data_IF_225250798463
#
_entry.id   IF_225250798463
#
_cell.length_a   1.000
_cell.length_b   1.000
_cell.length_c   1.000
_cell.angle_alpha   90.00
_cell.angle_beta   90.00
_cell.angle_gamma   90.00
#
_symmetry.space_group_name_H-M   'P 1'
#
loop_
_entity.id
_entity.type
_entity.pdbx_description
1 polymer ?
#
# COMPACT_ATOMS: atom_id res chain seq x y z
N UNK A 1 12.61 -55.86 -4.86
CA UNK A 1 11.93 -55.22 -5.50
C UNK A 1 12.60 -53.68 -5.76
N UNK A 2 12.05 -52.73 -7.18
CA UNK A 2 13.24 -52.10 -7.72
C UNK A 2 13.08 -50.76 -6.87
N UNK A 3 14.48 -49.89 -7.01
CA UNK A 3 14.39 -48.63 -7.07
C UNK A 3 13.62 -47.80 -7.86
N UNK A 4 13.13 -46.35 -7.32
CA UNK A 4 12.87 -45.32 -8.19
C UNK A 4 12.51 -44.29 -8.09
N UNK A 5 13.47 -43.12 -8.36
CA UNK A 5 13.25 -41.59 -8.71
C UNK A 5 12.85 -40.68 -7.26
N UNK A 6 13.60 -40.43 -7.03
CA UNK A 6 13.50 -38.74 -6.22
C UNK A 6 13.14 -37.59 -7.34
N UNK A 7 11.90 -37.39 -6.67
CA UNK A 7 12.10 -35.84 -7.86
C UNK A 7 13.10 -34.68 -7.58
N UNK A 8 13.67 -34.32 -8.62
CA UNK A 8 14.34 -33.22 -8.82
C UNK A 8 14.13 -31.74 -8.87
N UNK A 9 14.33 -31.48 -7.67
CA UNK A 9 13.67 -29.60 -7.94
C UNK A 9 14.53 -28.90 -8.84
N UNK A 10 13.62 -28.75 -9.88
CA UNK A 10 14.36 -27.80 -10.11
C UNK A 10 14.56 -26.32 -9.68
N UNK A 11 15.88 -26.14 -9.16
CA UNK A 11 16.06 -24.44 -9.02
C UNK A 11 15.72 -23.68 -9.96
N UNK A 12 14.48 -23.05 -9.95
CA UNK A 12 14.54 -21.99 -11.04
C UNK A 12 15.24 -20.68 -10.69
N UNK A 13 16.08 -20.31 -11.88
CA UNK A 13 17.18 -19.30 -12.00
C UNK A 13 16.37 -17.82 -11.97
N UNK A 14 16.25 -17.39 -10.77
CA UNK A 14 15.99 -15.90 -10.66
C UNK A 14 16.41 -14.75 -11.96
N UNK A 15 15.52 -14.89 -12.85
CA UNK A 15 16.13 -13.40 -13.47
C UNK A 15 16.05 -12.48 -13.29
N UNK A 16 17.31 -11.77 -13.90
CA UNK A 16 17.55 -10.17 -13.48
C UNK A 16 17.25 -9.37 -14.87
N UNK A 17 16.75 -8.27 -15.01
CA UNK A 17 17.05 -7.12 -15.97
C UNK A 17 17.22 -6.09 -15.69
N UNK A 18 18.43 -6.03 -16.65
CA UNK A 18 19.11 -4.84 -16.91
C UNK A 18 19.07 -3.96 -18.01
N UNK A 19 18.68 -2.46 -17.93
CA UNK A 19 18.89 -1.98 -18.68
C UNK A 19 20.31 -0.56 -18.87
N UNK A 20 21.00 -0.79 -20.06
CA UNK A 20 21.71 -0.10 -20.27
C UNK A 20 21.59 1.14 -21.95
N UNK A 21 22.22 2.16 -21.93
CA UNK A 21 22.22 2.45 -22.69
C UNK A 21 23.67 2.79 -23.45
N UNK A 22 23.72 2.34 -25.07
CA UNK A 22 24.66 2.42 -25.95
C UNK A 22 25.24 3.55 -26.40
N UNK A 23 26.04 4.38 -26.57
CA UNK A 23 26.71 5.47 -27.51
C UNK A 23 27.66 5.09 -28.37
N UNK A 24 27.34 4.88 -29.23
CA UNK A 24 28.79 5.01 -30.79
C UNK A 24 29.03 6.00 -31.19
N UNK A 25 30.68 6.64 -30.82
CA UNK A 25 31.09 7.80 -31.62
C UNK A 25 31.85 7.51 -33.20
N UNK A 26 31.21 7.85 -34.40
CA UNK A 26 32.10 8.02 -35.22
C UNK A 26 32.88 8.87 -35.82
N UNK A 27 34.32 8.75 -35.81
CA UNK A 27 35.40 10.06 -36.36
C UNK A 27 35.62 9.65 -37.61
N UNK A 28 35.80 10.71 -38.18
CA UNK A 28 36.46 10.38 -40.14
C UNK A 28 37.86 11.45 -39.38
N UNK A 29 38.68 10.71 -39.56
CA UNK A 29 40.38 11.61 -39.48
C UNK A 29 40.40 11.81 -40.82
N UNK A 30 40.90 13.37 -41.42
CA UNK A 30 41.32 13.81 -42.49
C UNK A 30 42.00 12.66 -43.63
N UNK A 31 42.52 11.76 -43.29
CA UNK A 31 43.02 10.77 -44.13
C UNK A 31 42.12 9.49 -44.85
N UNK A 32 40.78 9.76 -44.05
CA UNK A 32 39.28 8.84 -44.61
C UNK A 32 39.54 8.10 -43.98
N UNK A 33 40.24 7.64 -42.88
CA UNK A 33 39.95 6.38 -42.14
C UNK A 33 38.76 6.81 -40.69
N UNK A 34 37.91 5.98 -40.94
CA UNK A 34 36.83 5.76 -40.06
C UNK A 34 36.74 5.24 -38.70
N UNK A 35 36.82 5.91 -37.30
CA UNK A 35 36.86 5.19 -36.63
C UNK A 35 35.31 4.94 -35.37
N UNK A 36 35.33 3.69 -35.05
CA UNK A 36 34.06 4.14 -34.12
C UNK A 36 34.22 2.86 -33.18
N UNK A 37 34.09 4.31 -32.03
CA UNK A 37 34.06 3.81 -30.60
C UNK A 37 33.06 4.30 -30.20
N UNK A 38 32.61 2.86 -28.98
CA UNK A 38 31.57 2.50 -28.63
C UNK A 38 31.95 2.33 -26.56
N UNK A 39 30.73 3.21 -26.53
CA UNK A 39 30.76 3.54 -24.57
C UNK A 39 29.54 3.13 -24.46
N UNK A 40 29.80 1.94 -23.19
CA UNK A 40 28.38 1.59 -22.60
C UNK A 40 27.93 1.51 -21.04
N UNK A 41 26.65 2.61 -20.87
CA UNK A 41 26.81 2.86 -19.21
C UNK A 41 26.64 2.00 -18.50
N UNK A 42 27.26 1.79 -17.42
CA UNK A 42 27.08 0.82 -16.37
C UNK A 42 24.85 0.12 -15.88
N UNK A 43 25.41 -1.33 -16.04
CA UNK A 43 23.96 -2.04 -15.99
C UNK A 43 23.19 -1.61 -14.81
N UNK A 44 22.09 -0.43 -15.00
CA UNK A 44 21.62 -0.70 -13.44
C UNK A 44 20.28 -1.88 -13.29
N UNK A 45 19.94 -2.15 -12.14
CA UNK A 45 19.51 -3.47 -12.05
C UNK A 45 17.43 -2.06 -11.79
N UNK A 46 17.24 -2.37 -12.87
CA UNK A 46 15.40 -1.50 -12.76
C UNK A 46 15.04 -2.20 -11.75
N UNK A 47 15.09 -1.80 -10.64
CA UNK A 47 14.07 -2.28 -9.57
C UNK A 47 12.40 -1.91 -10.24
N UNK A 48 11.86 -2.45 -10.43
CA UNK A 48 10.59 -2.94 -10.77
C UNK A 48 10.04 -2.10 -9.61
N UNK A 49 8.45 -0.90 -9.73
CA UNK A 49 7.88 -0.03 -9.01
C UNK A 49 7.53 -1.27 -7.87
N UNK A 50 7.64 -0.85 -6.57
CA UNK A 50 7.28 -1.93 -5.93
C UNK A 50 5.98 -1.38 -5.62
N UNK A 51 5.06 -1.88 -6.06
CA UNK A 51 3.59 -1.86 -5.99
C UNK A 51 3.14 -3.40 -5.18
N UNK A 52 2.87 -3.37 -4.44
CA UNK A 52 2.19 -4.77 -3.93
C UNK A 52 1.74 -5.81 -4.89
N UNK A 53 2.01 -6.74 -5.28
CA UNK A 53 1.57 -7.48 -6.44
C UNK A 53 0.25 -8.36 -5.37
N UNK A 54 0.54 -8.50 -4.25
CA UNK A 54 -0.23 -9.54 -3.77
C UNK A 54 -1.26 -8.59 -2.98
N UNK A 55 -2.85 -9.05 -3.05
CA UNK A 55 -4.25 -8.68 -3.13
C UNK A 55 -4.00 -8.29 -1.06
N UNK A 56 -3.35 -8.65 -0.29
CA UNK A 56 -3.28 -8.31 1.22
C UNK A 56 -2.40 -7.73 1.65
N UNK A 57 -1.18 -7.03 0.87
CA UNK A 57 -0.61 -6.36 1.26
C UNK A 57 -1.69 -4.79 0.52
N UNK A 58 -1.81 -4.96 -0.74
CA UNK A 58 -2.91 -3.70 -1.20
C UNK A 58 -3.76 -3.24 -0.15
N UNK A 59 -4.63 -4.34 0.45
CA UNK A 59 -5.31 -4.34 1.45
C UNK A 59 -4.83 -3.70 2.55
N UNK A 60 -3.99 -3.75 3.33
CA UNK A 60 -2.71 -3.48 4.14
C UNK A 60 -2.99 -1.80 3.75
N UNK A 61 -2.18 -1.46 2.58
CA UNK A 61 -1.69 -0.42 2.19
C UNK A 61 -3.13 0.66 2.69
N UNK A 62 -4.31 0.10 1.83
CA UNK A 62 -5.39 1.17 1.70
C UNK A 62 -6.00 1.36 3.30
N UNK A 63 -5.98 0.32 4.16
CA UNK A 63 -6.40 0.27 5.73
C UNK A 63 -5.71 1.29 6.42
N UNK A 64 -4.32 1.62 6.35
CA UNK A 64 -3.22 2.86 6.77
C UNK A 64 -3.65 3.78 6.24
N UNK A 65 -3.81 4.09 5.19
CA UNK A 65 -4.40 5.87 4.65
C UNK A 65 -5.15 5.82 5.11
N UNK A 66 -6.16 4.85 5.15
CA UNK A 66 -7.69 5.60 5.88
C UNK A 66 -7.75 5.70 7.67
N UNK A 67 -6.55 5.06 7.97
CA UNK A 67 -6.50 5.66 9.51
C UNK A 67 -5.54 6.96 9.42
N UNK A 68 -4.25 7.28 8.66
CA UNK A 68 -3.65 8.52 8.71
C UNK A 68 -5.23 9.50 8.36
N UNK A 69 -5.69 9.47 6.93
CA UNK A 69 -6.76 10.19 6.78
C UNK A 69 -7.92 10.76 7.74
N UNK A 70 -8.00 9.72 8.69
CA UNK A 70 -9.00 9.79 9.73
C UNK A 70 -8.24 10.33 11.20
N UNK A 71 -7.34 9.77 11.08
CA UNK A 71 -6.31 10.41 12.68
C UNK A 71 -5.80 12.11 12.03
N UNK A 72 -5.94 12.89 10.97
CA UNK A 72 -5.91 14.14 10.68
C UNK A 72 -6.73 15.16 11.35
N UNK A 73 -7.68 14.36 12.22
CA UNK A 73 -8.67 15.45 12.91
C UNK A 73 -9.38 16.43 12.20
N UNK A 74 -9.66 16.27 10.86
CA UNK A 74 -10.45 17.16 10.17
C UNK A 74 -11.98 16.58 10.44
N UNK A 75 -13.03 17.52 10.44
CA UNK A 75 -14.30 17.47 10.67
C UNK A 75 -15.00 17.16 9.84
N UNK A 76 -15.09 15.56 9.11
CA UNK A 76 -15.90 15.00 8.27
C UNK A 76 -17.21 14.93 8.43
N UNK A 77 -17.79 15.42 7.42
CA UNK A 77 -19.35 15.48 7.74
C UNK A 77 -19.97 14.29 7.96
N UNK A 78 -20.62 13.48 8.95
CA UNK A 78 -20.94 12.61 9.37
C UNK A 78 -22.30 12.31 8.57
N UNK A 79 -22.08 11.22 7.97
CA UNK A 79 -23.60 10.15 7.14
C UNK A 79 -24.99 10.66 7.97
N UNK A 80 -25.90 10.86 6.88
CA UNK A 80 -27.65 11.18 7.82
C UNK A 80 -27.74 10.06 8.64
N UNK A 81 -27.48 8.66 7.82
CA UNK A 81 -27.85 7.53 8.79
C UNK A 81 -27.09 7.46 9.98
N UNK A 82 -25.97 8.00 10.23
CA UNK A 82 -25.08 7.89 11.54
C UNK A 82 -25.77 9.26 12.56
N UNK A 83 -25.88 10.14 12.09
CA UNK A 83 -26.53 10.87 12.43
C UNK A 83 -27.93 11.00 13.65
N UNK A 84 -28.97 10.39 12.76
CA UNK A 84 -30.20 9.66 13.15
C UNK A 84 -30.30 8.56 14.49
N UNK A 85 -28.46 7.94 14.06
CA UNK A 85 -28.28 6.63 14.78
C UNK A 85 -28.10 7.28 16.73
N UNK A 86 -26.87 8.43 16.42
CA UNK A 86 -27.15 8.93 17.45
C UNK A 86 -27.92 10.11 17.79
N UNK A 87 -28.93 10.46 17.14
CA UNK A 87 -30.06 11.84 17.66
C UNK A 87 -31.13 10.51 18.21
N UNK A 88 -31.28 9.26 18.27
CA UNK A 88 -31.83 8.37 18.91
C UNK A 88 -31.28 8.02 20.39
N UNK A 89 -29.88 7.65 20.23
CA UNK A 89 -29.29 7.16 21.60
C UNK A 89 -29.58 8.59 22.60
N UNK A 90 -29.18 9.48 21.86
CA UNK A 90 -29.66 11.03 22.74
C UNK A 90 -30.67 10.66 23.38
N UNK A 91 -32.00 10.98 22.31
CA UNK A 91 -33.20 10.80 22.71
C UNK A 91 -33.24 9.58 23.79
N UNK A 92 -32.89 8.67 23.91
CA UNK A 92 -33.28 7.50 24.23
C UNK A 92 -32.90 7.56 25.98
N UNK A 93 -31.54 8.13 25.97
CA UNK A 93 -30.24 8.28 26.98
C UNK A 93 -31.65 9.57 27.93
N UNK A 94 -31.82 10.96 27.28
CA UNK A 94 -32.90 11.43 27.76
C UNK A 94 -33.91 11.27 28.44
N UNK A 95 -34.33 10.55 27.80
CA UNK A 95 -36.43 9.39 27.89
C UNK A 95 -35.82 8.48 29.53
N UNK A 96 -34.90 8.05 29.34
CA UNK A 96 -34.36 7.18 30.48
C UNK A 96 -33.94 7.89 31.67
N UNK A 97 -32.87 9.04 31.57
CA UNK A 97 -32.77 9.77 32.27
C UNK A 97 -34.19 10.99 33.07
N UNK A 98 -34.94 11.53 32.45
CA UNK A 98 -35.78 11.76 32.91
C UNK A 98 -36.99 10.65 33.79
N UNK A 99 -36.97 9.79 33.32
CA UNK A 99 -37.67 8.62 34.06
C UNK A 99 -37.00 8.17 35.73
N UNK A 100 -36.01 7.89 35.31
CA UNK A 100 -34.97 7.32 36.62
C UNK A 100 -34.57 8.79 37.50
N UNK A 101 -35.46 10.12 37.15
CA UNK A 101 -34.83 11.21 37.97
C UNK A 101 -35.13 11.28 39.57
N UNK A 102 -35.61 10.54 39.80
CA UNK A 102 -35.70 10.27 41.77
C UNK A 102 -34.86 9.41 42.12
N UNK A 103 -35.15 8.24 41.38
CA UNK A 103 -34.10 7.17 41.96
C UNK A 103 -32.71 7.21 41.94
N UNK A 104 -32.35 8.24 40.85
CA UNK A 104 -30.64 8.25 41.04
C UNK A 104 -30.67 9.75 41.96
N UNK A 105 -31.42 10.63 42.11
CA UNK A 105 -31.58 11.35 43.42
C UNK A 105 -31.43 10.90 45.08
N UNK A 106 -31.89 9.65 44.94
CA UNK A 106 -32.28 8.89 46.10
C UNK A 106 -30.68 8.18 46.57
N UNK A 107 -30.36 7.51 45.33
CA UNK A 107 -28.88 6.78 45.91
C UNK A 107 -28.12 7.28 45.44
N UNK A 108 -28.11 9.21 45.43
CA UNK A 108 -26.90 9.71 45.67
C UNK A 108 -26.15 9.31 44.22
N UNK A 109 -26.19 9.19 42.85
CA UNK A 109 -25.81 8.77 41.35
C UNK A 109 -25.54 9.58 40.51
N UNK A 110 -25.73 10.99 41.63
CA UNK A 110 -26.50 12.12 40.50
C UNK A 110 -24.90 12.72 40.37
#
# INVERSE_FOLDING_TARGET
>A
MPVDAAPATETGQAKRTYTATLTIEESTSPLGEVTYVAHSSPLQDVEEPTVPTAFRERMRGRRLRYVEERAGGEMWAISVKRQRKLKMKKHKYKKLMRRTRNLRRRLDRN
#
